data_IF_417234619510
#
_entry.id   IF_417234619510
#
_cell.length_a   1.000
_cell.length_b   1.000
_cell.length_c   1.000
_cell.angle_alpha   90.00
_cell.angle_beta   90.00
_cell.angle_gamma   90.00
#
_symmetry.space_group_name_H-M   'P 1'
#
loop_
_entity.id
_entity.type
_entity.pdbx_description
1 polymer ?
#
# COMPACT_ATOMS: atom_id res chain seq x y z
N UNK A 1 5.79 -22.74 19.59
CA UNK A 1 4.96 -21.89 20.27
C UNK A 1 3.93 -20.77 19.48
N UNK A 2 2.36 -20.95 19.54
CA UNK A 2 1.60 -20.64 18.57
C UNK A 2 1.28 -18.99 19.22
N UNK A 3 1.39 -18.21 18.79
CA UNK A 3 1.72 -16.46 19.26
C UNK A 3 0.46 -15.69 18.90
N UNK A 4 -0.96 -15.90 20.04
CA UNK A 4 -1.77 -15.02 19.56
C UNK A 4 -1.47 -13.29 18.90
N UNK A 5 -2.38 -13.08 17.79
CA UNK A 5 -2.42 -11.95 17.47
C UNK A 5 -2.72 -10.83 18.87
N UNK A 6 -1.64 -9.52 18.55
CA UNK A 6 -1.96 -8.76 19.86
C UNK A 6 -3.31 -7.94 19.27
N UNK A 7 -4.22 -7.91 20.44
CA UNK A 7 -5.54 -7.38 19.77
C UNK A 7 -5.58 -5.69 21.04
N UNK A 8 -5.20 -4.50 19.93
CA UNK A 8 -4.64 -3.55 21.17
C UNK A 8 -6.40 -2.53 20.80
N UNK A 9 -7.29 -2.94 20.10
CA UNK A 9 -8.44 -2.66 20.06
C UNK A 9 -9.82 -3.28 19.44
N UNK A 10 -10.67 -2.73 20.50
CA UNK A 10 -12.05 -3.60 20.34
C UNK A 10 -13.07 -3.22 18.85
N UNK A 11 -14.11 -4.33 19.21
CA UNK A 11 -14.95 -4.58 17.98
C UNK A 11 -15.24 -2.65 17.71
N UNK A 12 -15.71 -2.04 18.61
CA UNK A 12 -16.47 -0.86 18.72
C UNK A 12 -15.37 0.51 18.24
N UNK A 13 -14.57 -0.17 18.82
CA UNK A 13 -13.11 1.29 18.61
C UNK A 13 -12.54 0.85 16.71
N UNK A 14 -12.79 -0.17 16.53
CA UNK A 14 -12.47 -0.66 15.03
C UNK A 14 -13.61 0.36 14.28
N UNK A 15 -14.78 -0.24 14.71
CA UNK A 15 -15.77 0.62 13.61
C UNK A 15 -16.25 1.98 13.94
N UNK A 16 -15.97 2.69 15.04
CA UNK A 16 -15.78 4.47 14.83
C UNK A 16 -14.48 4.48 13.79
N UNK A 17 -13.71 3.70 13.96
CA UNK A 17 -11.89 4.38 13.38
C UNK A 17 -12.57 4.39 11.16
N UNK A 18 -13.40 2.44 11.04
CA UNK A 18 -14.09 2.60 9.81
C UNK A 18 -14.93 3.82 9.55
N UNK A 19 -15.61 3.51 10.21
CA UNK A 19 -17.17 4.85 10.06
C UNK A 19 -16.10 6.55 9.58
N UNK A 20 -15.49 6.77 10.41
CA UNK A 20 -14.82 8.18 10.60
C UNK A 20 -14.07 7.84 9.22
N UNK A 21 -13.13 6.48 8.84
CA UNK A 21 -12.83 6.97 7.22
C UNK A 21 -13.86 7.11 6.12
N UNK A 22 -14.70 6.22 5.89
CA UNK A 22 -15.81 6.56 4.97
C UNK A 22 -15.96 7.79 5.06
N UNK A 23 -16.19 8.58 6.01
CA UNK A 23 -17.16 9.79 6.35
C UNK A 23 -15.96 10.50 5.61
N UNK A 24 -14.68 10.39 5.83
CA UNK A 24 -13.92 11.51 5.44
C UNK A 24 -13.63 11.76 3.51
N UNK A 25 -13.82 10.37 3.49
CA UNK A 25 -13.25 10.03 2.08
C UNK A 25 -14.93 10.23 0.94
N UNK A 26 -16.17 10.28 1.60
CA UNK A 26 -17.21 10.53 1.00
C UNK A 26 -17.32 12.49 1.06
N UNK A 27 -16.78 13.00 2.00
CA UNK A 27 -17.05 14.62 2.47
C UNK A 27 -15.43 15.39 1.90
N UNK A 28 -14.56 14.94 2.50
CA UNK A 28 -13.59 15.39 2.10
C UNK A 28 -12.87 14.98 1.17
N UNK A 29 -12.58 13.85 0.90
CA UNK A 29 -11.93 13.08 -0.37
C UNK A 29 -10.50 13.11 -0.01
N UNK A 30 -10.20 12.71 -1.66
CA UNK A 30 -8.58 12.52 -1.61
C UNK A 30 -8.03 12.95 -3.31
N UNK A 31 -7.02 14.06 -2.98
CA UNK A 31 -6.45 14.94 -4.54
C UNK A 31 -5.64 13.74 -5.04
N UNK A 32 -6.58 14.25 -6.61
CA UNK A 32 -5.57 12.99 -7.28
C UNK A 32 -5.65 14.19 -8.54
N UNK A 33 -4.00 14.15 -8.79
CA UNK A 33 -3.28 14.80 -10.14
C UNK A 33 -3.54 14.23 -11.12
N UNK A 34 -4.01 13.03 -11.81
CA UNK A 34 -3.88 12.69 -12.35
C UNK A 34 -5.42 12.25 -13.50
N UNK A 35 -5.66 13.05 -14.47
CA UNK A 35 -7.32 13.26 -14.87
C UNK A 35 -7.32 12.08 -15.13
N UNK A 36 -6.68 11.26 -16.37
CA UNK A 36 -7.30 9.85 -16.57
C UNK A 36 -7.60 9.11 -15.23
N UNK A 37 -7.18 9.28 -14.21
CA UNK A 37 -7.62 8.51 -12.63
C UNK A 37 -9.26 9.35 -12.51
N UNK A 38 -8.99 10.57 -12.23
CA UNK A 38 -10.26 11.39 -11.92
C UNK A 38 -10.95 10.59 -13.06
N UNK A 39 -11.03 10.62 -14.09
CA UNK A 39 -12.31 10.21 -15.05
C UNK A 39 -12.70 8.96 -14.48
N UNK A 40 -11.81 7.54 -14.11
CA UNK A 40 -11.96 6.40 -13.67
C UNK A 40 -12.90 6.27 -12.66
N UNK A 41 -12.85 7.35 -11.54
CA UNK A 41 -13.55 7.68 -10.63
C UNK A 41 -14.62 7.69 -10.63
N UNK A 42 -14.92 9.18 -11.39
CA UNK A 42 -15.84 9.22 -11.87
C UNK A 42 -16.93 8.61 -12.72
N UNK A 43 -16.52 7.54 -13.33
CA UNK A 43 -17.37 6.68 -14.44
C UNK A 43 -17.64 5.57 -13.27
N UNK A 44 -16.99 5.26 -12.11
CA UNK A 44 -17.61 4.33 -11.46
C UNK A 44 -18.16 5.07 -9.95
N UNK A 45 -19.04 6.26 -10.18
CA UNK A 45 -19.58 6.73 -9.17
C UNK A 45 -19.36 7.92 -7.94
N UNK A 46 -17.81 7.70 -8.10
CA UNK A 46 -17.15 9.12 -7.38
C UNK A 46 -17.68 10.66 -8.17
N UNK A 47 -17.62 11.78 -6.98
CA UNK A 47 -17.69 12.78 -7.34
C UNK A 47 -16.36 14.25 -7.33
N UNK A 48 -16.06 14.40 -8.75
CA UNK A 48 -15.03 15.09 -8.75
C UNK A 48 -14.99 16.55 -8.40
N UNK A 49 -14.26 17.38 -7.59
CA UNK A 49 -14.43 18.60 -7.90
C UNK A 49 -12.97 19.06 -9.13
N UNK A 50 -13.63 19.35 -9.61
CA UNK A 50 -12.72 19.82 -10.95
C UNK A 50 -11.97 21.49 -11.32
N UNK A 51 -11.75 22.04 -9.35
CA UNK A 51 -11.77 23.15 -9.58
C UNK A 51 -10.22 22.74 -8.61
N UNK A 52 -10.46 22.02 -7.28
CA UNK A 52 -9.13 21.21 -6.85
C UNK A 52 -8.74 19.88 -7.00
N UNK A 53 -8.97 19.08 -7.80
CA UNK A 53 -8.57 18.07 -8.08
C UNK A 53 -9.26 16.91 -7.18
N UNK A 54 -10.01 17.36 -5.93
CA UNK A 54 -10.74 16.53 -5.28
C UNK A 54 -11.68 15.64 -5.63
N UNK A 55 -11.06 14.00 -5.28
CA UNK A 55 -12.29 12.88 -5.49
C UNK A 55 -13.00 12.53 -4.23
N UNK A 56 -14.40 12.72 -4.63
CA UNK A 56 -15.25 12.13 -2.94
C UNK A 56 -15.54 10.73 -3.45
N UNK A 57 -15.15 10.12 -2.64
CA UNK A 57 -15.67 8.65 -2.46
C UNK A 57 -16.60 8.35 -1.61
N UNK A 58 -17.91 7.66 -2.67
CA UNK A 58 -18.98 7.76 -1.57
C UNK A 58 -18.74 5.85 -0.58
N UNK A 59 -19.70 5.96 0.62
CA UNK A 59 -19.11 5.23 1.23
C UNK A 59 -19.60 3.59 0.39
N UNK A 60 -21.46 3.65 -0.02
CA UNK A 60 -21.57 2.75 -0.72
C UNK A 60 -20.66 2.14 -2.15
N UNK A 61 -20.05 3.12 -2.85
CA UNK A 61 -18.90 2.55 -3.82
C UNK A 61 -18.06 2.19 -3.30
N UNK A 62 -17.04 2.57 -1.91
CA UNK A 62 -16.20 1.77 -1.22
C UNK A 62 -16.58 0.56 -0.82
N UNK A 63 -17.84 -0.09 -0.80
CA UNK A 63 -18.48 -1.10 0.21
C UNK A 63 -18.92 -2.08 -0.60
N UNK A 64 -19.09 -1.45 -2.65
CA UNK A 64 -19.29 -2.38 -3.18
C UNK A 64 -17.79 -3.07 -3.94
N UNK A 65 -17.04 -1.94 -3.89
CA UNK A 65 -15.66 -2.44 -4.63
C UNK A 65 -14.80 -3.50 -3.67
N UNK A 66 -14.64 -2.98 -2.47
CA UNK A 66 -14.35 -4.61 -1.64
C UNK A 66 -14.82 -5.74 -1.22
N UNK A 67 -15.97 -5.77 -2.02
CA UNK A 67 -16.70 -7.20 -2.11
C UNK A 67 -15.98 -8.10 -3.39
N UNK A 68 -15.44 -6.62 -4.24
CA UNK A 68 -14.67 -7.41 -5.57
C UNK A 68 -12.90 -7.87 -5.22
N UNK A 69 -12.93 -7.27 -3.78
CA UNK A 69 -11.37 -7.74 -3.76
C UNK A 69 -10.97 -8.97 -2.82
N UNK A 70 -10.29 -9.73 -3.69
CA UNK A 70 -9.97 -11.44 -2.38
C UNK A 70 -9.44 -11.16 -1.54
N UNK A 71 -9.26 -12.23 -0.47
CA UNK A 71 -9.07 -12.64 0.80
C UNK A 71 -7.64 -12.73 0.86
N UNK A 72 -6.91 -13.31 -0.01
CA UNK A 72 -5.77 -13.61 -0.76
C UNK A 72 -5.83 -13.76 -2.01
N UNK A 73 -4.48 -13.46 -2.41
CA UNK A 73 -3.77 -14.36 -4.06
C UNK A 73 -2.11 -14.69 -3.53
N UNK A 74 -1.97 -15.21 -5.13
CA UNK A 74 -0.62 -15.52 -5.32
C UNK A 74 0.45 -14.69 -5.95
N UNK A 75 1.71 -14.31 -5.60
CA UNK A 75 2.30 -13.43 -6.63
C UNK A 75 3.46 -14.55 -6.71
N UNK A 76 3.68 -14.58 -8.46
CA UNK A 76 4.70 -15.76 -8.94
C UNK A 76 5.66 -14.73 -9.31
N UNK A 77 7.34 -15.31 -8.92
CA UNK A 77 8.14 -15.26 -9.48
C UNK A 77 8.40 -14.92 -11.22
N UNK A 78 9.51 -14.90 -11.76
CA UNK A 78 9.47 -14.07 -13.20
C UNK A 78 9.51 -15.68 -13.92
N UNK A 79 10.10 -16.49 -13.20
CA UNK A 79 10.16 -18.22 -14.30
C UNK A 79 9.28 -18.91 -13.27
N UNK A 80 8.28 -18.86 -11.97
CA UNK A 80 7.13 -19.56 -11.49
C UNK A 80 7.92 -20.40 -10.72
N UNK A 81 9.52 -20.89 -10.72
CA UNK A 81 10.03 -21.23 -9.31
C UNK A 81 9.52 -20.76 -8.09
N UNK A 82 9.80 -19.80 -7.78
CA UNK A 82 9.33 -18.70 -6.28
C UNK A 82 7.82 -18.06 -6.86
N UNK A 83 7.08 -18.69 -5.74
CA UNK A 83 5.83 -17.99 -5.40
C UNK A 83 5.52 -17.86 -3.68
N UNK A 84 4.88 -16.94 -3.32
CA UNK A 84 3.74 -16.91 -2.16
C UNK A 84 2.55 -16.44 -1.97
N UNK A 85 2.05 -16.17 -1.21
CA UNK A 85 0.53 -16.00 -0.89
C UNK A 85 0.45 -14.45 -0.14
N UNK A 86 -0.29 -13.67 -0.25
CA UNK A 86 -0.40 -12.73 0.24
C UNK A 86 -1.40 -12.68 1.24
N UNK A 87 -1.96 -12.92 2.32
CA UNK A 87 -2.83 -13.01 2.87
C UNK A 87 -2.55 -12.08 4.50
N UNK A 88 -3.33 -12.23 5.36
CA UNK A 88 -4.09 -11.41 6.41
C UNK A 88 -3.31 -12.54 7.54
N UNK A 89 -3.06 -14.03 7.54
CA UNK A 89 -2.59 -14.58 8.51
C UNK A 89 -0.71 -14.82 8.62
N UNK A 90 -0.41 -14.41 7.62
CA UNK A 90 0.99 -15.18 7.33
C UNK A 90 1.55 -13.55 6.72
N UNK A 91 3.41 -13.24 7.63
CA UNK A 91 3.80 -12.05 7.48
C UNK A 91 4.93 -12.69 6.23
N UNK A 92 5.54 -11.64 5.31
CA UNK A 92 6.08 -11.47 4.38
C UNK A 92 6.92 -10.54 4.39
N UNK A 93 8.33 -10.77 4.41
CA UNK A 93 9.61 -9.78 4.45
C UNK A 93 10.19 -9.47 3.24
N UNK A 94 9.93 -8.42 2.86
CA UNK A 94 10.24 -7.57 1.79
C UNK A 94 11.44 -6.49 2.20
N UNK A 95 12.86 -6.37 0.89
CA UNK A 95 13.30 -5.15 1.59
C UNK A 95 13.04 -3.42 1.25
N UNK A 96 13.54 -2.95 1.66
CA UNK A 96 13.54 -0.95 1.69
C UNK A 96 13.85 -0.95 0.04
N UNK A 97 12.46 -0.52 -0.69
CA UNK A 97 13.18 -0.41 -2.11
C UNK A 97 13.99 0.62 -2.44
N UNK A 98 14.13 1.89 -2.62
CA UNK A 98 15.15 2.91 -2.98
C UNK A 98 16.14 2.91 -2.17
N UNK A 99 17.04 3.34 -1.48
CA UNK A 99 17.39 4.05 -0.68
C UNK A 99 18.60 5.02 -1.83
N UNK A 100 18.22 6.30 -1.33
CA UNK A 100 18.90 7.38 -2.08
C UNK A 100 20.21 7.66 -1.93
N UNK A 101 20.80 7.24 -0.33
CA UNK A 101 21.77 7.14 -0.08
C UNK A 101 22.33 6.18 1.18
N UNK A 102 23.22 5.76 1.26
CA UNK A 102 23.71 4.18 2.13
C UNK A 102 24.58 4.86 3.48
N UNK A 103 24.81 3.88 4.01
CA UNK A 103 26.54 4.02 4.77
C UNK A 103 27.03 3.06 3.88
N UNK A 104 27.97 2.89 3.47
CA UNK A 104 29.15 1.68 3.22
C UNK A 104 30.46 1.91 3.75
N UNK A 105 30.90 0.08 3.67
CA UNK A 105 32.29 0.05 4.72
C UNK A 105 33.43 0.98 3.96
N UNK A 106 33.23 0.90 2.96
CA UNK A 106 34.45 2.75 2.41
C UNK A 106 34.40 3.41 2.77
N UNK A 107 33.29 4.03 3.24
CA UNK A 107 33.13 5.41 3.66
C UNK A 107 32.29 5.40 4.75
N UNK A 108 32.43 4.88 6.28
CA UNK A 108 32.11 4.52 7.43
C UNK A 108 31.51 5.62 8.54
N UNK A 109 31.88 7.11 7.87
CA UNK A 109 31.57 8.01 8.33
C UNK A 109 30.74 8.85 7.22
N UNK A 110 30.59 8.47 6.52
CA UNK A 110 29.85 9.29 5.40
C UNK A 110 28.84 8.79 5.13
N UNK A 111 27.85 9.37 5.03
CA UNK A 111 27.01 8.93 3.88
C UNK A 111 26.85 9.35 2.23
N UNK A 112 26.93 8.42 1.46
CA UNK A 112 26.99 8.50 0.35
C UNK A 112 25.87 8.45 -0.83
N UNK A 113 25.68 8.79 -1.45
CA UNK A 113 24.79 8.64 -2.94
C UNK A 113 24.49 6.59 -3.36
N UNK A 114 24.11 6.95 -3.43
CA UNK A 114 23.82 4.93 -3.87
C UNK A 114 23.50 4.72 -5.42
N UNK A 115 24.64 4.00 -5.95
CA UNK A 115 25.30 4.01 -6.83
C UNK A 115 24.53 2.60 -7.81
N UNK A 116 24.34 1.90 -8.79
CA UNK A 116 23.31 0.82 -9.73
C UNK A 116 24.37 -0.25 -8.88
N UNK A 117 25.48 -0.50 -8.68
CA UNK A 117 26.26 -1.46 -7.94
C UNK A 117 25.68 -2.31 -6.52
N UNK A 118 25.28 -0.68 -5.45
CA UNK A 118 24.58 -0.97 -4.22
C UNK A 118 23.29 -1.68 -4.27
N UNK A 119 22.23 -1.50 -5.63
CA UNK A 119 20.89 -2.34 -5.97
C UNK A 119 21.45 -3.76 -6.44
N UNK A 120 22.33 -4.09 -7.31
CA UNK A 120 22.75 -5.30 -7.20
C UNK A 120 23.56 -6.11 -6.05
N UNK A 121 23.83 -5.26 -5.31
CA UNK A 121 24.43 -6.19 -3.91
C UNK A 121 23.20 -6.42 -2.95
N UNK A 122 22.20 -5.45 -2.88
CA UNK A 122 21.31 -5.47 -1.78
C UNK A 122 19.96 -6.21 -2.60
N UNK A 123 19.82 -6.62 -3.66
CA UNK A 123 19.35 -7.53 -4.34
C UNK A 123 19.67 -9.19 -3.64
N UNK A 124 21.24 -9.30 -4.52
CA UNK A 124 21.76 -10.59 -4.31
C UNK A 124 21.54 -10.99 -2.42
N UNK A 125 21.60 -9.81 -1.43
CA UNK A 125 21.55 -10.37 -0.36
C UNK A 125 19.89 -10.95 0.39
N UNK A 126 19.08 -10.21 -0.57
CA UNK A 126 18.08 -10.84 -0.65
C UNK A 126 17.44 -12.30 -1.03
N UNK A 127 18.17 -12.36 -2.27
CA UNK A 127 17.63 -13.74 -3.10
C UNK A 127 18.50 -14.59 -3.09
#
# INVERSE_FOLDING_TARGET
>A
MKLEKIEVLSKDEIEIINSASLELLSTVGIKVDAEDTRELFEKNGANIDNETNFVRIPETLVKDKLKTVPSSFKIYGPDGSFNFEVNTTSTKFATIGTPIKLYDSSHPKELRKVIFEDNIKQIRIVD
#
